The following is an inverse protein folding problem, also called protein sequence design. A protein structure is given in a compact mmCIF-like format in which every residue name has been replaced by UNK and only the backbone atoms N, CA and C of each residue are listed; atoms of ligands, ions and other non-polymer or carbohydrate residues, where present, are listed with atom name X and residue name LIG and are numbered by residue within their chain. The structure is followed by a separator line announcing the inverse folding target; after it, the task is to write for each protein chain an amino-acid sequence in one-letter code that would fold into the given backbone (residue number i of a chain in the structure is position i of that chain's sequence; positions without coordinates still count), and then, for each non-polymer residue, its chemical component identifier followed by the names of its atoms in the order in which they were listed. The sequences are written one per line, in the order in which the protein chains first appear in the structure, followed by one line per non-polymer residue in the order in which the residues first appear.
data_IF_945209603796
#
_entry.id   IF_945209603796
#
_cell.length_a   1.000
_cell.length_b   1.000
_cell.length_c   1.000
_cell.angle_alpha   90.00
_cell.angle_beta   90.00
_cell.angle_gamma   90.00
#
_symmetry.space_group_name_H-M   'P 1'
#
loop_
_entity.id
_entity.type
_entity.pdbx_description
1 polymer ?
#
# COMPACT_ATOMS: atom_id res chain seq x y z
N UNK A 1 -8.86 -2.25 21.17
CA UNK A 1 -8.84 -2.11 19.46
C UNK A 1 -8.18 -3.96 19.48
N UNK A 2 -9.08 -3.85 17.69
CA UNK A 2 -9.14 -4.99 17.16
C UNK A 2 -7.75 -5.57 16.78
N UNK A 3 -6.98 -6.57 16.59
CA UNK A 3 -6.21 -7.26 16.38
C UNK A 3 -5.78 -7.01 15.09
N UNK A 4 -6.69 -7.17 14.20
CA UNK A 4 -6.42 -6.77 12.11
C UNK A 4 -6.12 -5.72 11.87
N UNK A 5 -6.24 -4.82 12.77
CA UNK A 5 -6.03 -2.94 12.29
C UNK A 5 -4.82 -3.20 13.23
N UNK A 6 -4.52 -2.45 11.86
CA UNK A 6 -2.08 -1.76 11.84
C UNK A 6 -2.92 -0.31 11.42
N UNK A 7 -1.75 0.30 11.96
CA UNK A 7 -1.33 1.53 11.50
C UNK A 7 0.33 2.12 11.44
N UNK A 8 0.33 2.82 10.30
CA UNK A 8 1.71 2.86 10.48
C UNK A 8 2.70 2.61 11.27
N UNK A 9 4.28 2.03 11.36
CA UNK A 9 4.68 2.11 12.42
C UNK A 9 5.46 2.63 12.66
N UNK A 10 6.00 4.30 12.16
CA UNK A 10 6.47 5.04 12.75
C UNK A 10 5.72 5.99 12.69
N UNK A 11 4.63 5.99 13.07
CA UNK A 11 4.11 7.07 14.30
C UNK A 11 4.74 7.12 15.60
N UNK A 12 4.62 8.52 16.50
CA UNK A 12 5.27 8.74 17.63
C UNK A 12 4.70 7.72 18.32
N UNK A 13 5.87 7.52 19.49
CA UNK A 13 5.10 6.70 20.68
C UNK A 13 4.19 7.26 21.25
N UNK A 14 3.62 6.51 21.84
CA UNK A 14 2.03 6.40 22.63
C UNK A 14 1.10 6.19 21.26
N UNK A 15 0.86 6.36 20.18
CA UNK A 15 -0.01 6.18 19.65
C UNK A 15 -0.70 5.37 19.23
N UNK A 16 -2.13 4.97 19.21
CA UNK A 16 -2.71 3.57 19.87
C UNK A 16 -2.49 2.52 18.61
N UNK A 17 -2.74 1.72 18.45
CA UNK A 17 -2.57 0.85 17.70
C UNK A 17 -1.31 0.26 17.75
N UNK A 18 -1.20 -0.98 16.75
CA UNK A 18 0.31 -1.58 16.20
C UNK A 18 0.51 -1.10 14.61
N UNK A 19 2.01 -1.45 14.93
CA UNK A 19 2.59 -0.86 13.51
C UNK A 19 2.57 -1.86 12.34
N UNK A 20 2.60 -3.08 13.00
CA UNK A 20 2.82 -4.68 12.22
C UNK A 20 1.86 -5.23 12.49
N UNK A 21 1.72 -6.76 12.01
CA UNK A 21 0.97 -8.16 12.75
C UNK A 21 1.23 -9.30 11.61
N UNK A 22 1.70 -10.17 12.61
CA UNK A 22 1.62 -11.73 12.27
C UNK A 22 0.34 -12.18 12.37
N UNK A 23 0.00 -12.49 10.46
CA UNK A 23 -1.17 -13.62 10.78
C UNK A 23 -0.89 -14.50 10.40
N UNK A 24 -1.46 -15.62 11.18
CA UNK A 24 -1.40 -17.44 10.98
C UNK A 24 -3.03 -17.40 9.90
N UNK A 25 -2.76 -18.27 8.97
CA UNK A 25 -3.28 -18.93 8.31
C UNK A 25 -4.05 -19.98 8.09
N UNK A 26 -5.35 -20.78 8.28
CA UNK A 26 -5.88 -21.73 8.45
C UNK A 26 -4.80 -22.87 8.11
N UNK A 27 -4.32 -22.64 7.23
CA UNK A 27 -3.07 -23.93 6.64
C UNK A 27 -1.76 -23.64 7.20
N UNK A 28 -1.84 -22.91 8.36
CA UNK A 28 -0.37 -22.43 9.43
C UNK A 28 0.78 -21.42 8.60
N UNK A 29 0.46 -21.27 7.39
CA UNK A 29 1.43 -19.88 6.53
C UNK A 29 1.41 -18.67 7.73
N UNK A 30 1.90 -18.12 7.74
CA UNK A 30 2.12 -16.87 8.25
C UNK A 30 3.16 -15.78 7.74
N UNK A 31 1.88 -14.82 7.66
CA UNK A 31 1.77 -13.59 6.39
C UNK A 31 2.65 -12.01 7.89
N UNK A 32 2.97 -11.70 7.75
CA UNK A 32 3.72 -10.80 8.15
C UNK A 32 3.27 -9.34 7.40
N UNK A 33 2.22 -8.74 7.95
CA UNK A 33 1.54 -7.46 7.42
C UNK A 33 2.60 -6.18 7.92
N UNK A 34 2.97 -4.97 7.83
CA UNK A 34 3.84 -3.78 8.03
C UNK A 34 3.15 -2.52 7.32
N UNK A 35 3.01 -1.64 7.74
CA UNK A 35 2.73 -0.48 6.85
C UNK A 35 3.64 0.89 7.83
N UNK A 36 3.98 1.68 7.04
CA UNK A 36 4.97 2.58 6.90
C UNK A 36 4.59 3.87 6.13
N UNK A 37 4.20 4.92 7.12
CA UNK A 37 3.78 6.88 6.39
C UNK A 37 5.46 6.94 5.54
N UNK A 38 5.60 7.71 4.03
CA UNK A 38 6.53 8.08 4.28
C UNK A 38 6.52 9.94 4.53
N UNK A 39 8.09 10.60 4.42
CA UNK A 39 7.97 11.80 4.99
C UNK A 39 7.34 12.75 3.89
N UNK A 40 8.09 12.84 2.91
CA UNK A 40 8.16 13.86 1.33
C UNK A 40 6.46 14.20 1.32
N UNK A 41 6.21 15.68 1.56
CA UNK A 41 4.84 16.14 1.56
C UNK A 41 4.44 15.54 2.19
N UNK A 42 4.43 15.07 3.17
CA UNK A 42 3.40 14.23 4.31
C UNK A 42 3.51 15.07 5.83
N UNK A 43 2.93 14.72 6.73
CA UNK A 43 3.08 15.20 8.19
C UNK A 43 4.66 14.37 8.69
N UNK A 44 4.90 14.95 9.18
CA UNK A 44 6.81 14.57 10.04
C UNK A 44 5.86 13.37 10.86
N UNK A 45 6.94 12.31 10.29
CA UNK A 45 7.30 10.96 11.21
C UNK A 45 7.70 10.75 11.43
N UNK A 46 8.00 9.17 12.55
CA UNK A 46 9.81 8.63 12.81
C UNK A 46 10.42 8.46 11.41
N UNK A 47 11.74 7.89 11.47
CA UNK A 47 12.16 7.54 9.87
C UNK A 47 11.67 6.33 9.42
N UNK A 48 11.35 6.19 8.42
CA UNK A 48 10.65 5.07 7.77
C UNK A 48 11.54 4.30 7.52
N UNK A 49 12.87 4.36 6.93
CA UNK A 49 13.48 3.24 6.36
C UNK A 49 14.15 2.50 8.29
N UNK A 50 14.68 3.67 9.21
CA UNK A 50 14.86 2.78 10.34
C UNK A 50 13.89 1.80 11.09
N UNK A 51 12.86 2.55 11.08
CA UNK A 51 11.48 2.02 11.70
C UNK A 51 11.30 0.35 11.19
N UNK A 52 11.40 0.35 9.46
CA UNK A 52 11.02 -0.68 8.82
C UNK A 52 12.26 -1.75 8.94
N UNK A 53 13.30 -0.94 8.87
CA UNK A 53 14.41 -2.22 9.22
C UNK A 53 14.53 -2.80 10.70
N UNK A 54 14.31 -2.12 11.95
CA UNK A 54 13.47 -2.77 13.09
C UNK A 54 12.46 -3.62 13.04
N UNK A 55 11.60 -3.27 11.81
CA UNK A 55 10.16 -4.23 11.75
C UNK A 55 10.45 -5.42 11.51
N UNK A 56 11.28 -5.50 10.56
CA UNK A 56 11.83 -6.63 9.73
C UNK A 56 12.61 -7.79 10.40
N UNK A 57 13.87 -6.86 11.48
CA UNK A 57 14.55 -7.73 11.81
C UNK A 57 14.59 -9.05 12.15
N UNK A 58 13.18 -8.82 13.08
CA UNK A 58 12.95 -10.18 13.57
C UNK A 58 12.83 -11.50 12.91
N UNK A 59 12.13 -10.93 11.36
CA UNK A 59 11.66 -12.16 10.72
C UNK A 59 12.74 -12.64 9.72
N UNK A 60 12.28 -13.72 9.01
CA UNK A 60 13.16 -13.88 7.68
C UNK A 60 12.22 -14.93 7.06
N UNK A 61 12.10 -13.95 5.67
CA UNK A 61 11.27 -14.63 4.83
C UNK A 61 11.21 -15.99 4.69
N UNK A 62 10.71 -16.96 3.50
CA UNK A 62 11.00 -18.14 3.71
C UNK A 62 11.15 -19.25 4.67
N UNK A 63 11.51 -18.90 5.86
CA UNK A 63 12.11 -19.31 6.97
C UNK A 63 11.41 -19.48 8.52
N UNK A 64 11.14 -17.94 8.50
CA UNK A 64 10.29 -17.82 10.16
C UNK A 64 8.86 -17.54 9.53
N UNK A 65 8.69 -16.72 8.48
CA UNK A 65 7.20 -16.15 7.84
C UNK A 65 7.10 -16.40 6.50
N UNK A 66 6.05 -16.99 5.84
CA UNK A 66 5.99 -17.31 4.61
C UNK A 66 5.54 -16.20 3.84
N UNK A 67 5.16 -14.99 3.91
CA UNK A 67 5.52 -13.64 2.98
C UNK A 67 5.05 -12.43 3.60
N UNK A 68 5.63 -11.62 3.50
CA UNK A 68 6.04 -10.15 4.27
C UNK A 68 5.54 -9.23 2.92
N UNK A 69 4.23 -8.51 3.17
CA UNK A 69 3.68 -7.67 2.95
C UNK A 69 3.90 -5.98 3.45
N UNK A 70 4.54 -5.39 2.95
CA UNK A 70 5.05 -3.91 2.69
C UNK A 70 3.96 -2.86 2.27
N UNK A 71 2.62 -2.13 3.37
CA UNK A 71 2.12 -1.04 2.70
C UNK A 71 3.03 0.15 2.95
N UNK A 72 3.76 1.12 1.97
CA UNK A 72 4.41 1.89 2.09
C UNK A 72 3.25 3.59 1.11
N UNK A 73 2.78 4.34 2.71
CA UNK A 73 1.72 5.07 2.48
C UNK A 73 2.08 6.55 2.29
N UNK A 74 2.19 7.09 0.78
CA UNK A 74 2.69 8.40 0.90
C UNK A 74 2.72 9.38 -0.43
N UNK A 75 3.05 10.33 -0.64
CA UNK A 75 3.04 11.49 -1.91
C UNK A 75 3.67 11.15 -2.60
N UNK A 76 5.26 11.15 -2.50
CA UNK A 76 6.32 11.22 -3.01
C UNK A 76 6.85 9.43 -3.77
N UNK A 77 6.65 9.53 -4.68
CA UNK A 77 6.88 8.41 -5.86
C UNK A 77 8.39 8.07 -5.83
N UNK A 78 9.39 9.13 -5.44
CA UNK A 78 11.11 8.39 -5.13
C UNK A 78 11.05 7.91 -3.63
N UNK A 79 10.36 8.20 -2.65
CA UNK A 79 10.32 8.13 -1.71
C UNK A 79 9.80 6.37 -0.99
N UNK A 80 8.85 6.14 -2.33
CA UNK A 80 7.82 5.19 -2.46
C UNK A 80 9.01 3.86 -2.79
N UNK A 81 9.82 3.64 -3.93
CA UNK A 81 10.25 3.39 -4.79
C UNK A 81 11.77 3.03 -3.74
N UNK A 82 12.26 4.41 -3.46
CA UNK A 82 13.35 4.06 -2.21
C UNK A 82 13.15 2.92 -0.85
N UNK A 83 11.78 3.02 -0.32
CA UNK A 83 11.51 2.18 0.44
C UNK A 83 10.97 0.53 0.23
N UNK A 84 10.59 0.30 -1.17
CA UNK A 84 10.57 -0.38 -1.70
C UNK A 84 12.40 -1.58 -2.61
N UNK A 85 12.45 -0.89 -2.76
CA UNK A 85 14.43 -1.31 -3.02
C UNK A 85 15.09 -1.12 -1.33
N UNK A 86 14.51 -1.04 -0.66
CA UNK A 86 15.09 -1.37 0.70
C UNK A 86 14.93 -2.48 1.12
N UNK A 87 13.75 -2.72 0.87
CA UNK A 87 13.01 -4.31 1.39
C UNK A 87 13.28 -5.14 0.42
N UNK A 88 13.96 -5.16 -0.79
CA UNK A 88 14.37 -6.02 -1.72
C UNK A 88 14.49 -7.22 -1.19
N UNK A 89 14.13 -8.15 -2.05
CA UNK A 89 14.56 -9.56 -1.10
C UNK A 89 14.18 -10.40 0.29
N UNK A 90 13.53 -9.50 1.06
CA UNK A 90 12.85 -8.93 2.23
C UNK A 90 12.10 -9.02 2.53
N UNK A 91 10.79 -8.86 1.32
CA UNK A 91 9.41 -8.77 1.53
C UNK A 91 8.92 -9.51 -0.12
N UNK A 92 8.07 -10.40 0.01
CA UNK A 92 7.24 -10.72 -0.72
C UNK A 92 6.27 -9.68 -2.08
N UNK A 93 5.84 -8.36 -1.14
CA UNK A 93 5.07 -7.12 -1.80
C UNK A 93 5.21 -5.93 -1.15
N UNK A 94 5.95 -5.05 -1.52
CA UNK A 94 5.82 -3.34 -1.18
C UNK A 94 4.93 -2.64 -2.07
N UNK A 95 3.84 -2.48 -1.70
CA UNK A 95 2.55 -1.48 -2.25
C UNK A 95 2.69 -0.64 -2.25
N UNK A 96 2.75 0.35 -2.50
CA UNK A 96 2.11 2.07 -2.50
C UNK A 96 1.03 2.72 -2.47
N UNK A 97 0.71 3.19 -1.60
CA UNK A 97 -0.92 3.96 -1.18
C UNK A 97 -0.77 5.35 -0.97
N UNK A 98 -1.86 6.49 -1.60
CA UNK A 98 -1.93 7.11 -1.00
C UNK A 98 -2.73 7.73 -2.18
N UNK A 99 -2.09 8.08 -3.30
CA UNK A 99 -2.75 9.17 -4.57
C UNK A 99 -3.94 8.59 -4.87
N UNK A 100 -4.81 8.13 -4.40
CA UNK A 100 -5.86 6.95 -5.10
C UNK A 100 -6.06 6.60 -6.53
N UNK A 101 -4.74 6.67 -7.20
CA UNK A 101 -4.77 6.39 -8.14
C UNK A 101 -4.05 5.32 -8.84
N UNK A 102 -3.82 4.04 -9.48
CA UNK A 102 -2.84 3.36 -9.59
C UNK A 102 -2.07 3.25 -10.87
N UNK A 103 -1.02 3.30 -10.64
CA UNK A 103 0.04 3.02 -11.49
C UNK A 103 0.45 1.83 -12.45
N UNK A 104 1.13 2.13 -13.32
CA UNK A 104 1.27 1.22 -14.31
C UNK A 104 2.87 0.58 -14.29
N UNK A 105 3.80 0.62 -13.30
CA UNK A 105 5.02 0.45 -12.79
C UNK A 105 5.04 -0.78 -12.22
N UNK A 106 4.02 -1.99 -11.99
CA UNK A 106 3.96 -2.96 -11.28
C UNK A 106 5.43 -3.79 -12.16
N UNK A 107 6.12 -4.52 -10.83
CA UNK A 107 7.17 -5.44 -11.08
C UNK A 107 8.01 -5.69 -10.53
N UNK A 108 8.68 -7.16 -10.49
CA UNK A 108 9.55 -7.85 -9.83
C UNK A 108 10.74 -7.39 -10.06
N UNK A 109 11.44 -6.91 -8.15
CA UNK A 109 12.81 -6.38 -7.92
C UNK A 109 13.71 -7.28 -8.19
N UNK A 110 15.19 -6.89 -8.58
CA UNK A 110 16.00 -8.10 -9.17
C UNK A 110 16.27 -9.02 -8.16
N UNK A 111 15.59 -8.28 -6.34
CA UNK A 111 16.36 -9.24 -5.07
C UNK A 111 14.87 -10.44 -4.91
N UNK A 112 13.78 -10.32 -6.19
CA UNK A 112 12.88 -10.85 -6.19
C UNK A 112 11.06 -10.40 -5.23
N UNK A 113 11.23 -9.41 -5.16
CA UNK A 113 10.10 -8.11 -4.31
C UNK A 113 9.43 -7.77 -5.25
N UNK A 114 8.26 -7.97 -5.22
CA UNK A 114 6.72 -7.77 -6.40
C UNK A 114 7.34 -6.06 -5.90
N UNK A 115 6.54 -5.06 -6.48
CA UNK A 115 6.46 -3.38 -5.98
C UNK A 115 5.62 -3.01 -7.23
N UNK A 116 4.91 -1.90 -6.52
CA UNK A 116 3.82 -1.31 -7.19
C UNK A 116 3.69 0.39 -6.44
N UNK A 117 4.30 1.75 -7.34
CA UNK A 117 4.46 2.47 -6.51
C UNK A 117 3.03 2.83 -6.20
N UNK A 118 1.41 2.75 -6.58
CA UNK A 118 0.39 3.27 -5.88
C UNK A 118 -0.22 2.04 -6.45
N UNK A 119 -1.85 1.56 -5.62
CA UNK A 119 -2.58 0.21 -6.12
C UNK A 119 -3.74 1.36 -6.47
N UNK A 120 -3.91 2.27 -6.00
CA UNK A 120 -5.19 2.83 -6.63
C UNK A 120 -6.28 2.68 -5.36
N UNK A 121 -7.34 3.53 -5.39
CA UNK A 121 -8.33 2.67 -4.36
C UNK A 121 -9.70 2.32 -5.20
N UNK A 122 -10.20 1.58 -3.92
CA UNK A 122 -11.67 0.96 -4.29
C UNK A 122 -12.29 1.86 -4.18
N UNK A 123 -13.23 2.37 -5.25
CA UNK A 123 -13.99 3.11 -5.23
C UNK A 123 -14.57 4.36 -6.48
N UNK A 124 -15.14 4.55 -6.54
CA UNK A 124 -15.45 5.59 -8.07
C UNK A 124 -15.06 6.29 -8.68
N UNK A 125 -13.89 6.10 -9.83
CA UNK A 125 -13.21 6.70 -10.57
C UNK A 125 -14.08 8.03 -11.16
N UNK A 126 -14.99 7.88 -11.75
CA UNK A 126 -15.97 9.03 -12.37
C UNK A 126 -15.97 10.36 -11.12
N UNK A 127 -14.58 11.05 -10.78
CA UNK A 127 -14.58 11.40 -9.33
C UNK A 127 -13.03 11.38 -9.28
N UNK A 128 -13.06 12.61 -8.28
CA UNK A 128 -11.42 13.30 -8.01
C UNK A 128 -11.10 12.61 -6.60
N UNK A 129 -10.52 11.69 -7.18
CA UNK A 129 -9.75 10.88 -6.07
C UNK A 129 -10.88 10.59 -5.23
N UNK A 130 -12.05 9.87 -5.65
CA UNK A 130 -13.56 9.59 -4.73
C UNK A 130 -14.41 10.80 -4.39
N UNK A 131 -13.99 11.86 -4.49
CA UNK A 131 -14.51 13.35 -3.84
C UNK A 131 -15.54 13.76 -5.13
N UNK A 132 -16.61 14.31 -4.90
CA UNK A 132 -17.44 15.02 -6.01
C UNK A 132 -16.87 16.15 -6.73
N UNK A 133 -17.39 16.04 -7.58
CA UNK A 133 -16.42 16.64 -9.13
C UNK A 133 -16.60 18.23 -9.15
N UNK A 134 -17.33 19.13 -8.82
CA UNK A 134 -17.52 20.24 -8.71
C UNK A 134 -17.57 20.88 -7.04
N UNK A 135 -17.20 20.01 -5.90
CA UNK A 135 -16.56 20.94 -4.96
C UNK A 135 -15.62 21.28 -5.31
N UNK A 136 -14.88 19.77 -5.16
CA UNK A 136 -13.43 19.93 -5.49
C UNK A 136 -13.25 21.09 -6.23
N UNK A 137 -13.48 21.28 -7.78
CA UNK A 137 -12.72 22.04 -8.32
C UNK A 137 -12.96 23.33 -8.23
N UNK A 138 -14.08 23.64 -7.53
CA UNK A 138 -14.40 25.06 -6.91
C UNK A 138 -13.51 25.46 -5.86
N UNK A 139 -13.20 24.52 -5.26
CA UNK A 139 -12.22 24.74 -3.58
C UNK A 139 -10.54 25.12 -4.72
N UNK A 140 -10.26 24.32 -5.96
CA UNK A 140 -9.29 24.52 -6.13
C UNK A 140 -9.29 26.15 -6.98
N UNK A 141 -10.32 26.34 -8.00
CA UNK A 141 -10.57 27.69 -8.30
C UNK A 141 -10.43 28.73 -7.45
N UNK A 142 -11.57 29.06 -5.93
CA UNK A 142 -11.67 29.86 -5.70
C UNK A 142 -10.58 30.12 -4.25
N UNK A 143 -9.61 28.65 -4.13
CA UNK A 143 -8.42 28.64 -3.04
C UNK A 143 -9.23 29.24 -1.69
N UNK A 144 -10.47 29.31 -1.58
CA UNK A 144 -11.48 29.15 0.06
C UNK A 144 -11.78 27.97 0.25
N UNK A 145 -11.97 28.13 1.81
CA UNK A 145 -13.15 26.97 2.49
C UNK A 145 -14.39 27.27 1.40
N UNK A 146 -14.52 25.94 1.39
CA UNK A 146 -16.25 25.85 0.15
C UNK A 146 -17.03 24.88 1.18
N UNK A 147 -17.74 24.30 0.77
CA UNK A 147 -18.62 23.06 0.90
C UNK A 147 -17.83 21.77 1.36
N UNK A 148 -17.61 21.29 2.55
CA UNK A 148 -17.30 19.56 2.86
C UNK A 148 -17.29 19.13 1.25
N UNK A 149 -16.11 18.76 1.31
CA UNK A 149 -15.95 17.18 0.02
C UNK A 149 -16.59 15.82 0.98
N UNK A 150 -17.75 15.51 -0.27
CA UNK A 150 -18.39 14.25 0.43
C UNK A 150 -17.90 13.14 -0.98
N UNK A 151 -17.85 11.65 -0.32
CA UNK A 151 -17.30 10.89 -1.32
C UNK A 151 -18.35 10.68 -2.25
N UNK A 152 -18.01 10.48 -3.78
CA UNK A 152 -18.83 10.20 -4.82
C UNK A 152 -19.51 8.57 -4.26
N UNK A 153 -20.34 8.33 -4.40
CA UNK A 153 -21.55 7.36 -4.38
C UNK A 153 -21.65 6.37 -5.82
N UNK A 154 -21.41 5.89 -6.46
CA UNK A 154 -21.23 5.46 -7.83
C UNK A 154 -20.58 4.01 -8.26
N UNK A 155 -20.60 3.72 -9.36
CA UNK A 155 -19.94 2.25 -9.31
C UNK A 155 -18.40 1.91 -8.96
N UNK A 156 -18.11 1.26 -8.85
CA UNK A 156 -16.69 1.50 -7.95
C UNK A 156 -15.88 1.02 -8.42
N UNK A 157 -14.68 1.16 -8.68
CA UNK A 157 -13.84 -0.06 -9.05
C UNK A 157 -12.75 -0.56 -8.44
N UNK A 158 -13.21 -1.72 -8.08
CA UNK A 158 -11.62 -2.57 -7.04
C UNK A 158 -10.28 -2.71 -7.67
N UNK A 159 -9.46 -1.96 -7.06
CA UNK A 159 -7.78 -1.53 -7.49
C UNK A 159 -7.47 -2.66 -6.83
N UNK A 160 -6.17 -3.48 -6.86
CA UNK A 160 -5.38 -4.42 -6.00
C UNK A 160 -4.56 -4.89 -7.06
N UNK A 161 -3.42 -5.63 -6.31
CA UNK A 161 -2.22 -6.02 -6.91
C UNK A 161 -2.48 -7.74 -6.66
N UNK A 162 -2.17 -8.87 -7.41
CA UNK A 162 -2.26 -9.87 -7.27
C UNK A 162 -0.66 -10.37 -7.46
N UNK A 163 -0.24 -11.02 -6.63
CA UNK A 163 1.23 -11.44 -5.99
C UNK A 163 1.11 -13.07 -6.16
N UNK A 164 1.50 -13.88 -6.79
CA UNK A 164 2.28 -15.46 -6.35
C UNK A 164 3.62 -15.33 -5.95
N UNK A 165 3.67 -16.41 -5.07
CA UNK A 165 5.32 -16.12 -4.21
C UNK A 165 5.35 -17.51 -4.39
N UNK A 166 6.86 -17.72 -4.45
CA UNK A 166 7.52 -19.07 -4.32
C UNK A 166 7.27 -19.32 -2.81
N UNK A 167 6.87 -21.01 -2.98
CA UNK A 167 6.45 -21.57 -1.55
C UNK A 167 8.08 -21.63 -0.63
N UNK A 168 8.75 -21.83 -1.47
CA UNK A 168 10.06 -22.06 -0.37
C UNK A 168 10.68 -20.67 0.42
N UNK A 169 10.95 -19.54 -0.88
CA UNK A 169 11.62 -18.48 -0.70
C UNK A 169 10.37 -17.24 0.07
N UNK A 170 8.94 -17.28 -0.62
CA UNK A 170 8.56 -16.07 -0.15
C UNK A 170 8.35 -15.04 -0.93
N UNK A 171 9.38 -15.30 -1.85
CA UNK A 171 9.57 -13.70 -3.09
C UNK A 171 8.50 -14.41 -4.10
N UNK A 172 8.40 -13.13 -4.70
CA UNK A 172 7.46 -13.22 -5.83
C UNK A 172 7.43 -13.54 -7.28
N UNK A 173 7.26 -14.54 -7.70
CA UNK A 173 6.96 -14.92 -9.13
C UNK A 173 6.55 -14.33 -10.01
N UNK A 174 5.21 -13.67 -9.62
CA UNK A 174 4.44 -13.44 -11.00
C UNK A 174 3.65 -11.93 -10.12
N UNK A 175 3.09 -10.65 -10.93
CA UNK A 175 2.70 -9.58 -10.08
C UNK A 175 2.07 -9.14 -11.37
N UNK A 176 0.70 -8.79 -10.54
CA UNK A 176 -0.73 -8.39 -12.28
C UNK A 176 -1.52 -7.46 -11.51
N UNK A 177 -1.40 -6.30 -11.71
CA UNK A 177 -2.53 -4.96 -11.08
C UNK A 177 -4.22 -5.82 -11.34
N UNK A 178 -4.72 -5.61 -10.78
CA UNK A 178 -6.35 -5.87 -10.69
C UNK A 178 -6.97 -4.74 -10.41
N UNK A 179 -7.90 -4.83 -11.55
CA UNK A 179 -8.76 -3.90 -11.73
C UNK A 179 -10.39 -3.98 -12.37
N UNK A 180 -11.31 -3.99 -11.36
CA UNK A 180 -12.42 -5.20 -11.98
C UNK A 180 -13.57 -4.15 -11.39
N UNK A 181 -14.71 -3.84 -12.33
CA UNK A 181 -15.53 -2.75 -12.37
C UNK A 181 -15.36 -1.38 -12.29
N UNK A 182 -16.36 -0.56 -12.59
CA UNK A 182 -16.36 0.36 -12.80
C UNK A 182 -16.03 1.07 -13.74
N UNK A 183 -14.86 2.66 -13.90
CA UNK A 183 -14.91 3.50 -15.30
C UNK A 183 -13.34 2.54 -15.86
N UNK A 184 -12.29 2.60 -15.05
CA UNK A 184 -11.44 2.21 -15.47
C UNK A 184 -10.75 1.16 -16.20
N UNK A 185 -10.40 1.04 -17.20
CA UNK A 185 -9.69 -0.31 -17.82
C UNK A 185 -9.38 -1.51 -17.28
N UNK A 186 -10.70 -2.65 -17.34
CA UNK A 186 -10.23 -4.07 -16.67
C UNK A 186 -8.22 -4.29 -17.08
N UNK A 187 -8.33 -5.22 -15.86
CA UNK A 187 -7.44 -6.04 -16.00
C UNK A 187 -7.78 -7.47 -16.14
N UNK A 188 -7.23 -8.64 -17.10
CA UNK A 188 -7.59 -10.07 -16.64
C UNK A 188 -6.80 -10.68 -15.43
N UNK A 189 -7.64 -11.27 -15.09
CA UNK A 189 -6.64 -11.61 -14.01
C UNK A 189 -6.48 -13.30 -14.85
N UNK A 190 -6.09 -13.90 -15.82
CA UNK A 190 -6.03 -14.70 -16.56
C UNK A 190 -4.47 -15.90 -15.94
#
# INVERSE_FOLDING_TARGET
GDAKLIRPINCPPGTPGRGSALFTLADRRKILVVQVICRLFMDAMDDPFRTLEAALAPYRLGTSVDAVIVDIHGEASSEKQALGRFVDGRASLAAGTHTHVPTADHMIFPGGTAYMTDIGMCGAYNSIIGMDIDSVIERFIRKMPGKRWEPVIDDGTLAAVYVETDDDTGLAKKILPVRLGGVLSQTPID
#
